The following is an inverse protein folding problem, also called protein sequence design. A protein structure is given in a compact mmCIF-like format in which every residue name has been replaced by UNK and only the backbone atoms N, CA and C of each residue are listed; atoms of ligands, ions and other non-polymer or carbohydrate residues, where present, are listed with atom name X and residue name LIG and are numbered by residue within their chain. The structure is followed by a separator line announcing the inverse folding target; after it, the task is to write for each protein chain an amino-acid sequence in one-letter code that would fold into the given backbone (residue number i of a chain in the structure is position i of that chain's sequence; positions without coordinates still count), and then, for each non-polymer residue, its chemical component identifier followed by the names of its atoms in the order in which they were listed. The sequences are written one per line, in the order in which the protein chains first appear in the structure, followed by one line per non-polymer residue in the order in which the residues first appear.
data_IF_585255536357
#
_entry.id   IF_585255536357
#
_cell.length_a   1.000
_cell.length_b   1.000
_cell.length_c   1.000
_cell.angle_alpha   90.00
_cell.angle_beta   90.00
_cell.angle_gamma   90.00
#
_symmetry.space_group_name_H-M   'P 1'
#
loop_
_entity.id
_entity.type
_entity.pdbx_description
1 polymer ?
#
# COMPACT_ATOMS: atom_id res chain seq x y z
N UNK A 1 5.20 -21.23 -5.93
CA UNK A 1 6.38 -21.42 -4.93
C UNK A 1 5.83 -19.83 -4.00
N UNK A 2 6.38 -19.95 -2.73
CA UNK A 2 6.10 -18.58 -1.88
C UNK A 2 7.21 -17.44 -2.12
N UNK A 3 7.32 -16.61 -2.77
CA UNK A 3 8.08 -15.51 -3.27
C UNK A 3 8.78 -15.56 -1.67
N UNK A 4 10.07 -15.06 -1.52
CA UNK A 4 10.67 -15.21 -0.53
C UNK A 4 10.57 -13.66 -0.16
N UNK A 5 11.59 -13.03 0.96
CA UNK A 5 11.17 -11.56 1.75
C UNK A 5 12.27 -11.18 0.56
N UNK A 6 13.52 -11.54 0.49
CA UNK A 6 14.37 -10.98 -0.65
C UNK A 6 13.90 -11.07 -2.11
N UNK A 7 12.83 -11.51 -2.56
CA UNK A 7 12.86 -11.07 -4.08
C UNK A 7 11.97 -10.03 -3.56
N UNK A 8 10.34 -9.87 -3.12
CA UNK A 8 9.87 -8.89 -2.88
C UNK A 8 10.35 -7.36 -1.92
N UNK A 9 11.81 -7.47 -1.57
CA UNK A 9 12.31 -7.03 -1.51
C UNK A 9 13.15 -6.18 -2.56
N UNK A 10 13.53 -6.88 -3.65
CA UNK A 10 13.73 -6.80 -5.14
C UNK A 10 12.80 -5.96 -5.65
N UNK A 11 11.29 -6.46 -5.58
CA UNK A 11 10.51 -5.89 -6.67
C UNK A 11 10.16 -4.68 -6.46
N UNK A 12 10.38 -4.66 -4.73
CA UNK A 12 9.90 -2.99 -4.25
C UNK A 12 11.10 -1.86 -4.65
N UNK A 13 12.44 -2.01 -4.94
CA UNK A 13 13.65 -1.65 -4.88
C UNK A 13 13.43 -1.03 -6.53
N UNK A 14 12.52 -2.34 -7.65
CA UNK A 14 12.80 -2.07 -8.92
C UNK A 14 10.80 -1.48 -9.57
N UNK A 15 9.94 -1.41 -8.50
CA UNK A 15 9.18 -0.35 -8.33
C UNK A 15 9.25 0.84 -8.45
N UNK A 16 10.56 1.60 -7.30
CA UNK A 16 10.88 2.42 -6.75
C UNK A 16 11.54 3.00 -8.26
N UNK A 17 12.12 2.36 -9.19
CA UNK A 17 13.12 2.78 -10.21
C UNK A 17 14.65 2.83 -9.78
N UNK A 18 15.02 1.96 -8.25
CA UNK A 18 16.41 2.25 -8.11
C UNK A 18 17.27 1.05 -8.42
N UNK A 19 18.48 1.47 -8.45
CA UNK A 19 19.66 0.19 -8.64
C UNK A 19 19.80 -0.05 -6.83
N UNK A 20 20.41 -1.24 -6.92
CA UNK A 20 21.11 -1.73 -5.83
C UNK A 20 21.90 -0.57 -4.60
N UNK A 21 23.05 -0.02 -4.95
CA UNK A 21 23.38 1.03 -4.78
C UNK A 21 22.67 1.81 -4.43
N UNK A 22 21.70 2.42 -4.66
CA UNK A 22 21.30 3.73 -4.53
C UNK A 22 19.67 3.15 -3.34
N UNK A 23 19.37 1.80 -3.33
CA UNK A 23 18.34 1.25 -2.74
C UNK A 23 18.84 1.16 -1.14
N UNK A 24 20.55 0.68 -1.51
CA UNK A 24 21.44 0.54 -0.45
C UNK A 24 21.57 1.54 0.68
N UNK A 25 21.79 2.32 -0.07
CA UNK A 25 21.92 4.16 0.36
C UNK A 25 21.20 4.39 1.69
N UNK A 26 19.50 4.38 0.90
CA UNK A 26 18.49 4.63 1.86
C UNK A 26 18.39 3.74 3.11
N UNK A 27 18.83 2.94 3.18
CA UNK A 27 18.86 2.24 4.32
C UNK A 27 20.54 2.47 5.54
N UNK A 28 21.19 2.73 4.54
CA UNK A 28 22.77 3.14 5.28
C UNK A 28 23.51 1.69 4.87
N UNK A 29 23.47 0.98 4.14
CA UNK A 29 24.20 -0.40 4.10
C UNK A 29 24.96 -0.18 2.68
N UNK A 30 25.48 -1.24 2.32
CA UNK A 30 26.35 -1.33 1.34
C UNK A 30 25.54 -2.13 0.50
N UNK A 31 26.31 -1.60 -1.03
CA UNK A 31 25.39 -1.98 -2.15
C UNK A 31 25.44 -3.84 -1.85
N UNK A 32 26.62 -4.58 -1.50
CA UNK A 32 26.87 -6.08 -1.47
C UNK A 32 26.10 -6.56 -0.13
N UNK A 33 25.62 -5.30 0.88
CA UNK A 33 24.68 -6.25 1.95
C UNK A 33 22.94 -6.14 0.92
N UNK A 34 23.14 -5.31 0.27
CA UNK A 34 21.61 -5.32 -0.58
C UNK A 34 21.44 -6.62 -1.46
N UNK A 35 22.35 -7.18 -2.06
CA UNK A 35 22.70 -8.16 -2.89
C UNK A 35 22.11 -9.16 -2.13
N UNK A 36 23.01 -9.63 -0.29
CA UNK A 36 22.60 -10.53 -0.32
C UNK A 36 20.72 -10.55 0.70
N UNK A 37 20.22 -9.65 0.59
CA UNK A 37 19.15 -9.40 1.26
C UNK A 37 18.18 -9.66 -0.12
N UNK A 38 18.61 -9.29 -1.60
CA UNK A 38 17.72 -9.54 -2.14
C UNK A 38 17.68 -10.95 -2.96
N UNK A 39 18.98 -11.47 -2.90
CA UNK A 39 19.32 -13.21 -2.79
C UNK A 39 18.47 -13.79 -1.31
N UNK A 40 17.93 -13.42 -0.42
CA UNK A 40 17.68 -14.43 0.81
C UNK A 40 18.66 -15.10 1.33
N UNK A 41 20.46 -14.56 1.34
CA UNK A 41 21.15 -15.18 2.34
C UNK A 41 21.24 -14.53 3.02
N UNK A 42 20.77 -13.01 3.95
CA UNK A 42 20.26 -12.87 4.78
C UNK A 42 19.72 -11.70 4.71
N UNK A 43 19.09 -11.78 6.19
CA UNK A 43 17.42 -11.26 6.19
C UNK A 43 17.95 -9.67 6.64
N UNK A 44 17.20 -8.61 6.14
CA UNK A 44 17.04 -7.27 6.89
C UNK A 44 16.13 -7.19 8.07
N UNK A 45 16.95 -5.94 8.78
CA UNK A 45 16.84 -6.02 10.00
C UNK A 45 15.74 -5.05 10.02
N UNK A 46 15.29 -4.45 11.37
CA UNK A 46 13.84 -3.51 11.88
C UNK A 46 14.49 -2.63 11.35
N UNK A 47 15.38 -1.86 11.58
CA UNK A 47 16.50 -0.48 11.01
C UNK A 47 16.38 -0.36 9.92
N UNK A 48 16.56 -1.10 8.95
CA UNK A 48 16.66 -0.96 7.79
C UNK A 48 15.59 -1.07 6.86
N UNK A 49 14.04 -2.16 7.43
CA UNK A 49 12.96 -1.53 7.25
C UNK A 49 12.66 -0.79 7.01
N UNK A 50 12.62 -0.06 8.87
CA UNK A 50 11.87 1.40 8.76
C UNK A 50 12.49 2.37 8.01
N UNK A 51 13.88 2.77 7.71
CA UNK A 51 14.07 3.22 7.04
C UNK A 51 14.11 3.42 5.41
N UNK A 52 13.77 2.16 4.87
CA UNK A 52 13.29 1.91 3.15
C UNK A 52 12.08 2.21 3.35
N UNK A 53 11.02 1.97 4.59
CA UNK A 53 9.58 2.29 4.63
C UNK A 53 9.53 3.66 4.54
N UNK A 54 10.07 4.57 5.46
CA UNK A 54 10.01 5.75 4.61
C UNK A 54 10.13 6.85 3.69
N UNK A 55 11.10 6.16 2.71
CA UNK A 55 11.49 5.87 1.30
C UNK A 55 10.17 5.17 0.30
N UNK A 56 9.17 4.91 0.82
CA UNK A 56 8.16 4.60 0.27
C UNK A 56 8.05 3.47 -0.13
N UNK A 57 9.00 2.10 0.54
CA UNK A 57 9.05 0.76 0.75
C UNK A 57 7.65 0.09 1.14
N UNK A 58 6.62 -0.42 0.36
CA UNK A 58 5.65 -1.60 0.76
C UNK A 58 6.04 -2.78 1.86
N UNK A 59 6.71 -1.86 3.06
CA UNK A 59 7.00 -3.43 4.29
C UNK A 59 6.08 -4.00 4.56
N UNK A 60 5.11 -3.69 4.63
CA UNK A 60 4.15 -5.13 4.94
C UNK A 60 3.78 -6.12 4.04
N UNK A 61 4.31 -5.52 2.44
CA UNK A 61 4.14 -6.38 1.23
C UNK A 61 5.55 -7.27 1.61
N UNK A 62 6.68 -6.98 1.94
CA UNK A 62 7.84 -7.68 2.09
C UNK A 62 7.76 -8.60 2.79
N UNK A 63 7.31 -8.16 3.85
CA UNK A 63 7.48 -9.31 4.85
C UNK A 63 5.84 -9.97 4.86
N UNK A 64 4.55 -10.03 4.35
CA UNK A 64 3.61 -10.83 4.34
C UNK A 64 3.45 -11.29 3.08
N UNK A 65 3.94 -11.00 2.02
CA UNK A 65 3.30 -10.82 0.52
C UNK A 65 1.81 -10.22 -0.18
N UNK A 66 1.41 -9.26 1.15
CA UNK A 66 0.34 -9.09 0.61
C UNK A 66 0.41 -7.89 0.43
N UNK A 67 0.36 -6.79 -0.17
CA UNK A 67 0.02 -5.28 -1.05
C UNK A 67 -1.29 -4.76 -0.08
N UNK A 68 -0.48 -3.98 1.12
CA UNK A 68 -1.44 -3.40 1.80
C UNK A 68 -2.27 -2.42 0.89
N UNK A 69 -2.98 -2.32 0.60
CA UNK A 69 -4.28 -1.82 -0.59
C UNK A 69 -3.89 -0.55 0.75
N UNK A 70 -3.67 0.99 0.22
CA UNK A 70 -3.57 2.03 1.59
C UNK A 70 -4.57 1.91 2.22
N UNK A 71 -4.56 1.89 3.39
CA UNK A 71 -5.39 1.93 4.43
C UNK A 71 -5.97 3.09 4.24
N UNK A 72 -7.32 4.05 3.93
CA UNK A 72 -7.89 4.84 4.09
C UNK A 72 -7.41 5.46 5.64
N UNK A 73 -6.06 6.21 5.58
CA UNK A 73 -5.61 6.28 6.71
C UNK A 73 -6.12 7.37 7.57
N UNK A 74 -7.11 7.68 8.53
CA UNK A 74 -7.85 8.58 8.60
C UNK A 74 -9.29 8.76 8.67
N UNK A 75 -9.47 7.68 8.36
CA UNK A 75 -11.34 7.50 8.29
C UNK A 75 -12.09 7.99 9.01
N UNK A 76 -12.68 9.25 9.00
CA UNK A 76 -13.54 9.49 10.29
C UNK A 76 -14.96 8.50 10.57
N UNK A 77 -15.30 8.80 11.11
CA UNK A 77 -16.76 7.83 12.24
C UNK A 77 -17.69 7.42 11.09
N UNK A 78 -17.95 8.37 10.40
CA UNK A 78 -19.05 8.11 8.99
C UNK A 78 -18.75 7.23 8.27
N UNK A 79 -17.14 7.31 7.82
CA UNK A 79 -16.50 6.58 6.45
C UNK A 79 -16.18 5.11 7.18
N UNK A 80 -15.88 4.87 8.29
CA UNK A 80 -15.92 3.68 8.93
C UNK A 80 -17.00 2.70 9.33
N UNK A 81 -17.90 3.76 9.36
CA UNK A 81 -19.31 2.94 9.54
C UNK A 81 -20.20 2.55 8.37
N UNK A 82 -19.40 3.37 6.95
CA UNK A 82 -20.06 2.60 5.78
C UNK A 82 -19.45 1.52 5.34
N UNK A 83 -18.40 1.80 5.42
CA UNK A 83 -17.51 0.69 5.01
C UNK A 83 -17.48 -0.56 5.98
N UNK A 84 -18.00 -0.42 6.97
CA UNK A 84 -18.30 -1.48 7.80
C UNK A 84 -19.73 -2.23 7.25
N UNK A 85 -20.96 -1.03 6.96
CA UNK A 85 -22.23 -1.28 6.75
C UNK A 85 -22.23 -2.14 5.40
N UNK A 86 -21.16 -1.61 3.98
CA UNK A 86 -20.97 -1.67 2.67
C UNK A 86 -20.49 -3.35 2.62
N UNK A 87 -19.68 -3.87 3.46
CA UNK A 87 -19.08 -4.96 3.63
C UNK A 87 -20.12 -5.90 4.08
N UNK A 88 -21.06 -5.95 4.62
CA UNK A 88 -22.36 -6.87 5.04
C UNK A 88 -23.49 -7.15 4.27
N UNK A 89 -23.30 -6.11 3.17
CA UNK A 89 -24.21 -6.12 1.59
C UNK A 89 -24.27 -7.34 0.82
N UNK A 90 -24.75 -7.60 0.21
CA UNK A 90 -25.20 -8.58 -0.89
C UNK A 90 -24.39 -7.89 -2.29
N UNK A 91 -23.51 -8.76 -3.11
CA UNK A 91 -23.24 -8.30 -4.49
C UNK A 91 -24.00 -7.35 -5.26
N UNK A 92 -25.35 -7.60 -5.03
CA UNK A 92 -26.51 -7.14 -5.51
C UNK A 92 -26.40 -5.52 -5.44
N UNK A 93 -26.76 -5.32 -3.96
CA UNK A 93 -26.46 -3.97 -3.17
C UNK A 93 -25.34 -3.20 -2.96
N UNK A 94 -23.85 -4.00 -2.80
CA UNK A 94 -22.81 -3.14 -3.39
C UNK A 94 -23.09 -2.58 -4.41
N UNK A 95 -23.15 -3.10 -5.79
CA UNK A 95 -23.26 -2.88 -6.74
C UNK A 95 -24.33 -1.29 -7.18
N UNK A 96 -25.29 -1.90 -6.68
CA UNK A 96 -26.08 -1.18 -6.42
C UNK A 96 -25.81 1.09 -5.39
N UNK A 97 -25.23 0.43 -4.27
CA UNK A 97 -24.51 1.43 -3.58
C UNK A 97 -23.13 2.63 -4.75
N UNK A 98 -22.57 1.35 -5.43
CA UNK A 98 -21.16 1.97 -5.94
C UNK A 98 -22.24 2.63 -7.08
N UNK A 99 -23.23 2.02 -7.99
CA UNK A 99 -24.09 3.01 -8.84
C UNK A 99 -24.33 4.39 -8.59
N UNK A 100 -25.42 4.56 -7.37
CA UNK A 100 -25.83 5.49 -6.48
C UNK A 100 -24.97 6.76 -5.99
N UNK A 101 -23.50 6.28 -5.49
CA UNK A 101 -22.13 7.28 -5.27
C UNK A 101 -21.90 7.57 -6.07
N UNK A 102 -21.80 6.73 -7.56
CA UNK A 102 -20.92 7.39 -8.77
C UNK A 102 -22.11 8.31 -9.46
N UNK A 103 -22.75 7.96 -9.71
CA UNK A 103 -24.55 9.15 -10.12
C UNK A 103 -23.64 10.60 -9.46
N UNK A 104 -23.69 10.20 -7.72
CA UNK A 104 -23.80 11.50 -7.04
C UNK A 104 -22.03 12.41 -6.82
N UNK A 105 -21.11 11.59 -7.32
CA UNK A 105 -19.81 12.37 -7.50
C UNK A 105 -20.21 12.96 -8.82
N UNK A 106 -20.48 12.61 -9.84
CA UNK A 106 -20.48 13.06 -11.05
C UNK A 106 -21.21 14.35 -11.46
N UNK A 107 -22.21 14.56 -10.32
CA UNK A 107 -22.89 15.92 -10.28
C UNK A 107 -22.06 17.00 -9.82
N UNK A 108 -21.62 18.01 -10.73
CA UNK A 108 -21.19 19.04 -9.78
C UNK A 108 -22.26 19.65 -8.76
N UNK A 109 -22.32 19.89 -7.56
CA UNK A 109 -22.86 20.20 -6.66
C UNK A 109 -24.16 20.83 -7.52
N UNK A 110 -25.56 20.66 -6.50
CA UNK A 110 -26.85 21.29 -6.80
C UNK A 110 -26.90 22.45 -5.33
N UNK A 111 -26.10 23.28 -6.30
CA UNK A 111 -25.99 24.94 -5.36
C UNK A 111 -27.91 25.16 -5.09
N UNK A 112 -27.86 24.67 -3.62
CA UNK A 112 -29.54 24.89 -3.24
C UNK A 112 -29.86 26.27 -3.58
N UNK A 113 -31.01 26.56 -4.54
CA UNK A 113 -31.18 28.62 -4.56
C UNK A 113 -31.69 29.08 -3.30
N UNK A 114 -30.88 29.88 -2.73
CA UNK A 114 -31.15 30.62 -1.25
C UNK A 114 -32.48 31.59 -1.91
N UNK A 115 -33.18 31.64 -0.86
CA UNK A 115 -34.87 32.04 -0.73
C UNK A 115 -34.23 33.16 -0.27
#
# INVERSE_FOLDING_TARGET
MDVGVGERLREERTRLGLNQEAFAQLGGITRNTQGSYEKGERNPDSVYLTAVLKAGVDVPYVLTGRRMQPALEGLNEAEEALLQQFRTLSDYDQKAVHRIISAMAVAPGLSRPEK
#
